data_IF_156923412568
#
_entry.id   IF_156923412568
#
_cell.length_a   1.000
_cell.length_b   1.000
_cell.length_c   1.000
_cell.angle_alpha   90.00
_cell.angle_beta   90.00
_cell.angle_gamma   90.00
#
_symmetry.space_group_name_H-M   'P 1'
#
loop_
_entity.id
_entity.type
_entity.pdbx_description
1 polymer ?
#
# COMPACT_ATOMS: atom_id res chain seq x y z
N UNK A 1 16.96 -16.40 -1.05
CA UNK A 1 17.25 -15.24 -0.37
C UNK A 1 15.89 -14.76 0.05
N UNK A 2 14.38 -14.94 -0.34
CA UNK A 2 13.26 -14.60 -0.11
C UNK A 2 13.07 -15.55 1.62
N UNK A 3 13.02 -15.94 1.58
CA UNK A 3 13.08 -17.31 3.18
C UNK A 3 14.17 -16.32 4.32
N UNK A 4 15.76 -15.71 3.57
CA UNK A 4 16.23 -15.73 4.29
C UNK A 4 15.67 -13.83 4.80
N UNK A 5 15.52 -13.08 4.24
CA UNK A 5 14.78 -11.80 4.18
C UNK A 5 13.24 -11.92 4.85
N UNK A 6 12.50 -12.74 4.82
CA UNK A 6 11.65 -13.07 5.86
C UNK A 6 11.80 -13.36 7.13
N UNK A 7 12.62 -14.22 7.93
CA UNK A 7 13.31 -14.38 8.91
C UNK A 7 14.26 -13.75 9.63
N UNK A 8 15.36 -12.66 8.89
CA UNK A 8 15.41 -11.55 9.43
C UNK A 8 14.69 -10.44 10.12
N UNK A 9 13.89 -10.42 9.16
CA UNK A 9 12.43 -9.87 9.68
C UNK A 9 11.28 -10.15 10.36
N UNK A 10 11.33 -11.25 10.77
CA UNK A 10 10.79 -11.57 11.76
C UNK A 10 11.36 -11.96 13.53
N UNK A 11 12.76 -11.80 13.13
CA UNK A 11 13.69 -12.19 14.24
C UNK A 11 13.46 -10.65 14.90
N UNK A 12 13.95 -9.46 14.06
CA UNK A 12 13.76 -8.08 14.08
C UNK A 12 12.49 -7.65 14.71
N UNK A 13 11.52 -8.29 13.90
CA UNK A 13 10.25 -7.43 14.29
C UNK A 13 9.36 -9.04 14.53
N UNK A 14 9.63 -8.83 16.13
CA UNK A 14 8.52 -10.28 16.87
C UNK A 14 7.30 -10.09 16.51
N UNK A 15 6.61 -11.05 16.18
CA UNK A 15 5.07 -10.90 15.70
C UNK A 15 4.45 -10.60 17.38
N UNK A 16 4.33 -10.73 18.16
CA UNK A 16 3.77 -10.20 19.35
C UNK A 16 3.99 -9.25 19.56
N UNK A 17 5.41 -8.76 19.89
CA UNK A 17 5.88 -7.12 20.15
C UNK A 17 5.61 -6.25 19.15
N UNK A 18 5.62 -6.43 17.87
CA UNK A 18 5.33 -5.49 16.80
C UNK A 18 3.63 -5.58 16.47
N UNK A 19 2.71 -6.78 16.65
CA UNK A 19 1.58 -6.12 16.66
C UNK A 19 0.50 -5.17 18.00
N UNK A 20 1.58 -5.69 19.19
CA UNK A 20 0.77 -5.06 20.19
C UNK A 20 1.61 -3.56 20.04
N UNK A 21 2.56 -3.41 19.85
CA UNK A 21 3.08 -1.88 18.87
C UNK A 21 2.08 -0.93 17.68
N UNK A 22 1.63 -1.80 17.00
CA UNK A 22 1.33 -1.41 15.90
C UNK A 22 -0.16 -0.73 16.38
N UNK A 23 -0.64 -1.54 17.13
CA UNK A 23 -2.40 -1.41 17.40
C UNK A 23 -1.98 -0.06 18.38
N UNK A 24 -1.07 -0.27 19.35
CA UNK A 24 -1.33 1.19 20.43
C UNK A 24 -0.36 2.38 19.64
N UNK A 25 0.03 2.20 18.38
CA UNK A 25 0.26 2.98 17.82
C UNK A 25 -0.58 3.62 16.87
N UNK A 26 -1.67 3.21 16.56
CA UNK A 26 -2.62 3.47 15.19
C UNK A 26 -1.91 3.10 14.09
N UNK A 27 -1.09 2.06 14.16
CA UNK A 27 -0.63 1.82 12.62
C UNK A 27 0.12 2.82 12.20
N UNK A 28 0.59 3.57 13.25
CA UNK A 28 1.47 5.06 12.67
C UNK A 28 3.12 4.22 12.20
N UNK A 29 3.29 4.01 10.58
CA UNK A 29 4.57 3.50 9.91
C UNK A 29 5.94 4.34 10.42
N UNK A 30 5.55 5.62 11.01
CA UNK A 30 6.88 6.44 11.13
C UNK A 30 7.74 6.33 12.44
N UNK A 31 6.36 6.41 13.51
CA UNK A 31 6.46 5.69 15.20
C UNK A 31 6.66 4.41 14.96
N UNK A 32 6.45 3.30 13.53
CA UNK A 32 7.02 2.03 14.72
C UNK A 32 8.42 1.90 13.76
N UNK A 33 8.97 2.75 13.09
CA UNK A 33 10.47 2.98 12.21
C UNK A 33 10.83 3.51 12.84
N UNK A 34 10.84 4.04 14.20
CA UNK A 34 11.51 4.82 15.05
C UNK A 34 11.84 3.48 16.21
N UNK A 35 10.77 2.81 16.65
CA UNK A 35 10.78 1.98 17.67
C UNK A 35 11.17 1.02 17.10
N UNK A 36 10.89 0.38 16.47
CA UNK A 36 12.31 -0.63 15.90
C UNK A 36 13.35 -0.56 15.16
N UNK A 37 14.04 0.36 15.00
CA UNK A 37 15.07 0.81 13.99
C UNK A 37 14.79 0.12 12.69
N UNK A 38 14.19 0.32 12.07
CA UNK A 38 13.33 -0.11 10.66
C UNK A 38 13.18 0.37 10.07
N UNK A 39 13.11 0.56 8.55
CA UNK A 39 13.35 1.21 7.48
C UNK A 39 11.44 1.24 6.88
N UNK A 40 11.31 2.00 6.39
CA UNK A 40 9.66 2.42 6.16
C UNK A 40 9.25 0.84 5.26
N UNK A 41 10.18 0.25 4.54
CA UNK A 41 10.28 -0.66 3.31
C UNK A 41 9.44 -2.24 4.62
N UNK A 42 10.84 -2.46 5.09
CA UNK A 42 10.33 -3.08 6.39
C UNK A 42 9.01 -3.29 7.22
N UNK A 43 8.72 -2.25 7.95
CA UNK A 43 7.66 -2.01 8.82
C UNK A 43 6.48 -2.37 7.95
N UNK A 44 6.38 -1.75 6.62
CA UNK A 44 5.09 -2.08 5.34
C UNK A 44 5.48 -3.41 5.55
N UNK A 45 6.39 -4.11 5.34
CA UNK A 45 6.46 -5.18 4.55
C UNK A 45 5.96 -6.23 5.56
N UNK A 46 6.46 -6.20 7.68
CA UNK A 46 5.87 -6.97 8.23
C UNK A 46 4.32 -6.35 8.73
N UNK A 47 3.61 -5.20 8.53
CA UNK A 47 2.45 -5.17 8.03
C UNK A 47 1.62 -6.79 7.82
N UNK A 48 2.23 -6.14 6.22
CA UNK A 48 1.26 -7.03 5.36
C UNK A 48 1.67 -8.80 5.48
N UNK A 49 2.82 -8.85 6.10
CA UNK A 49 3.11 -9.89 6.17
C UNK A 49 2.35 -10.94 7.88
N UNK A 50 1.90 -9.85 8.78
CA UNK A 50 0.98 -9.99 10.16
C UNK A 50 -0.23 -10.59 9.43
N UNK A 51 -0.51 -10.03 8.58
CA UNK A 51 -2.15 -9.98 7.82
C UNK A 51 -2.31 -11.66 7.27
N UNK A 52 -1.12 -11.94 7.22
CA UNK A 52 -1.19 -13.81 6.47
C UNK A 52 -1.02 -14.64 7.33
N UNK A 53 -0.65 -14.45 8.72
CA UNK A 53 0.02 -15.56 9.44
C UNK A 53 -1.32 -15.98 10.51
N UNK A 54 -1.15 -17.13 10.83
CA UNK A 54 -2.60 -17.79 11.63
C UNK A 54 -2.94 -16.76 12.94
N UNK A 55 -4.36 -16.85 13.31
CA UNK A 55 -4.35 -15.66 14.76
C UNK A 55 -3.09 -16.80 15.71
N UNK A 56 -2.75 -15.92 16.36
CA UNK A 56 -2.41 -16.21 17.34
C UNK A 56 -2.48 -15.40 19.01
N UNK A 57 -1.89 -15.58 19.94
CA UNK A 57 -2.48 -14.66 21.13
C UNK A 57 -2.76 -13.58 21.62
N UNK A 58 -2.59 -12.31 20.21
CA UNK A 58 -2.34 -11.37 20.26
C UNK A 58 -3.75 -10.96 18.91
N UNK A 59 -4.31 -12.15 19.43
CA UNK A 59 -6.00 -11.96 18.25
C UNK A 59 -5.16 -11.40 16.50
N UNK A 60 -6.49 -11.29 15.64
CA UNK A 60 -6.33 -11.03 14.42
C UNK A 60 -5.83 -9.60 13.62
N UNK A 61 -4.57 -9.35 13.55
CA UNK A 61 -4.13 -8.33 12.91
C UNK A 61 -5.08 -7.55 11.93
N UNK A 62 -5.05 -6.06 11.36
CA UNK A 62 -5.97 -5.78 9.94
C UNK A 62 -5.55 -6.71 8.74
N UNK A 63 -6.55 -7.06 8.28
CA UNK A 63 -5.71 -7.05 6.46
C UNK A 63 -5.53 -6.08 5.99
N UNK A 64 -4.08 -5.88 5.29
CA UNK A 64 -3.47 -5.49 4.93
C UNK A 64 -3.35 -5.41 3.54
N UNK A 65 -3.10 -4.67 2.45
CA UNK A 65 -2.70 -4.77 1.21
C UNK A 65 -1.61 -4.16 0.79
N UNK A 66 -0.12 -4.78 0.51
CA UNK A 66 0.74 -4.03 0.09
C UNK A 66 1.09 -4.22 -1.46
N UNK A 67 1.96 -2.66 -1.79
CA UNK A 67 2.61 -2.78 -3.62
C UNK A 67 3.87 -2.20 -3.24
N UNK A 68 4.51 -2.33 -4.00
CA UNK A 68 5.96 -1.55 -3.91
C UNK A 68 5.80 -1.48 -5.96
N UNK A 69 6.02 -0.09 -6.25
CA UNK A 69 6.33 0.01 -7.53
C UNK A 69 7.94 1.25 -8.08
N UNK A 70 8.05 1.10 -9.15
CA UNK A 70 8.90 2.29 -9.35
C UNK A 70 8.31 3.19 -10.27
N UNK A 71 8.87 3.78 -10.58
CA UNK A 71 8.34 5.25 -11.48
C UNK A 71 8.09 4.77 -13.12
N UNK A 72 8.07 4.09 -13.63
CA UNK A 72 7.31 3.62 -14.44
C UNK A 72 6.19 2.94 -14.80
N UNK A 73 5.79 2.77 -13.02
CA UNK A 73 4.71 1.89 -12.54
C UNK A 73 5.18 -0.01 -12.75
N UNK A 74 6.28 -0.33 -12.86
CA UNK A 74 6.52 -1.72 -12.89
C UNK A 74 6.64 -2.12 -11.13
N UNK A 75 5.53 -2.83 -10.62
CA UNK A 75 5.26 -3.66 -9.94
C UNK A 75 5.91 -4.78 -9.57
N UNK A 76 7.13 -4.57 -8.37
CA UNK A 76 7.77 -5.47 -8.31
C UNK A 76 7.71 -6.20 -6.75
N UNK A 77 6.70 -5.68 -5.80
CA UNK A 77 6.08 -6.78 -5.05
C UNK A 77 4.60 -6.24 -4.75
N UNK A 78 3.72 -7.62 -4.58
CA UNK A 78 2.29 -7.28 -4.21
C UNK A 78 1.92 -8.26 -3.54
N UNK A 79 0.89 -8.18 -2.40
CA UNK A 79 0.48 -8.67 -1.59
C UNK A 79 -1.25 -8.28 -0.71
N UNK A 80 -2.28 -8.91 -1.18
CA UNK A 80 -3.35 -8.32 -0.61
C UNK A 80 -4.37 -9.13 0.42
N UNK A 81 -4.33 -8.99 1.85
CA UNK A 81 -5.46 -9.59 2.53
C UNK A 81 -6.16 -8.68 2.98
N UNK A 82 -6.53 -7.04 2.45
CA UNK A 82 -7.18 -6.41 2.56
C UNK A 82 -8.70 -7.02 1.58
N UNK A 83 -8.49 -7.74 0.76
CA UNK A 83 -9.83 -7.77 0.10
C UNK A 83 -9.47 -7.01 -1.50
N UNK A 84 -8.56 -6.22 -1.29
CA UNK A 84 -8.12 -5.12 -2.94
C UNK A 84 -7.42 -6.14 -3.96
N UNK A 85 -7.83 -6.18 -4.81
CA UNK A 85 -7.68 -6.25 -6.45
C UNK A 85 -6.32 -5.89 -6.72
N UNK A 86 -5.30 -6.50 -6.61
CA UNK A 86 -4.11 -5.81 -7.26
C UNK A 86 -3.59 -6.08 -8.45
N UNK A 87 -3.27 -5.24 -9.51
CA UNK A 87 -3.23 -5.49 -10.51
C UNK A 87 -2.22 -6.80 -10.79
N UNK A 88 -2.70 -7.79 -11.65
CA UNK A 88 -1.84 -8.99 -12.07
C UNK A 88 -0.69 -8.39 -13.32
N UNK A 89 -0.56 -7.84 -13.83
CA UNK A 89 -0.13 -7.26 -15.35
C UNK A 89 0.17 -5.88 -15.05
N UNK A 90 1.46 -5.52 -16.02
CA UNK A 90 1.54 -3.78 -15.50
C UNK A 90 0.63 -2.73 -15.50
N UNK A 91 0.97 -1.87 -14.93
CA UNK A 91 0.00 -0.84 -14.76
C UNK A 91 -1.25 -0.40 -14.39
N UNK A 92 -0.81 -0.22 -12.86
CA UNK A 92 -2.03 0.18 -11.65
C UNK A 92 -2.63 1.36 -12.37
N UNK A 93 -3.67 1.48 -12.04
CA UNK A 93 -4.81 2.94 -12.17
C UNK A 93 -3.72 4.18 -11.40
N UNK A 94 -3.69 5.03 -12.87
CA UNK A 94 -2.68 6.33 -12.87
C UNK A 94 -3.24 7.11 -11.87
N UNK A 95 -4.60 6.80 -11.33
CA UNK A 95 -5.40 7.86 -10.35
C UNK A 95 -4.51 7.23 -8.94
N UNK A 96 -4.43 5.92 -8.54
CA UNK A 96 -3.84 5.38 -7.47
C UNK A 96 -2.82 6.43 -6.77
N UNK A 97 -2.81 6.90 -5.36
CA UNK A 97 -2.02 7.47 -4.67
C UNK A 97 -0.13 6.93 -4.78
N UNK A 98 -0.42 5.49 -4.91
CA UNK A 98 1.06 4.82 -5.61
C UNK A 98 1.89 6.22 -6.17
N UNK A 99 1.56 6.49 -7.10
CA UNK A 99 2.00 7.15 -8.40
C UNK A 99 2.26 8.81 -7.93
N UNK A 100 1.13 9.62 -7.54
CA UNK A 100 1.27 10.82 -6.77
C UNK A 100 2.90 10.49 -5.69
N UNK A 101 3.26 10.06 -5.26
CA UNK A 101 3.68 9.31 -4.22
C UNK A 101 5.29 10.05 -4.42
N UNK A 102 5.33 10.06 -5.99
CA UNK A 102 6.81 10.16 -6.69
C UNK A 102 7.02 11.61 -7.10
N UNK A 103 5.68 12.36 -6.90
CA UNK A 103 5.86 13.93 -6.82
C UNK A 103 6.61 14.44 -6.13
N UNK A 104 6.32 13.95 -4.86
CA UNK A 104 6.52 14.40 -3.25
C UNK A 104 7.62 13.01 -2.35
N UNK A 105 8.83 12.75 -3.07
CA UNK A 105 9.98 11.54 -2.36
C UNK A 105 9.86 12.07 -1.05
N UNK A 106 9.43 11.07 -0.04
CA UNK A 106 9.99 11.07 1.59
C UNK A 106 8.89 11.98 2.17
N UNK A 107 7.93 11.96 1.49
CA UNK A 107 6.38 12.20 2.19
C UNK A 107 5.66 11.29 1.69
N UNK A 108 4.40 10.77 3.43
CA UNK A 108 3.31 10.58 3.01
C UNK A 108 2.14 10.92 2.70
N UNK A 109 1.77 10.16 1.61
CA UNK A 109 0.36 10.82 0.71
C UNK A 109 -0.73 9.96 0.73
N UNK A 110 -1.67 10.01 1.57
CA UNK A 110 -2.59 9.11 1.17
C UNK A 110 -4.05 9.19 0.48
N UNK A 111 -5.18 8.42 0.56
CA UNK A 111 -6.13 8.28 -0.28
C UNK A 111 -7.37 7.59 -0.09
N UNK A 112 -8.90 8.23 -0.51
CA UNK A 112 -9.64 6.98 -0.30
C UNK A 112 -10.03 6.75 -1.41
N UNK A 113 -10.02 5.14 -2.18
CA UNK A 113 -10.36 4.59 -3.03
C UNK A 113 -11.00 4.02 -3.68
N UNK A 114 -12.60 4.34 -4.34
CA UNK A 114 -13.34 3.28 -4.36
C UNK A 114 -13.39 3.06 -5.70
N UNK A 115 -13.48 1.44 -5.33
CA UNK A 115 -13.22 0.74 -6.88
C UNK A 115 -14.52 0.55 -7.84
N UNK A 116 -14.91 -0.40 -9.10
CA UNK A 116 -15.97 0.26 -9.41
C UNK A 116 -16.87 -0.86 -9.09
N UNK A 117 -16.61 -1.80 -8.17
CA UNK A 117 -17.52 -3.13 -7.75
C UNK A 117 -18.14 -1.66 -5.97
N UNK A 118 -17.66 -0.84 -5.64
CA UNK A 118 -18.05 0.04 -4.52
C UNK A 118 -17.39 -0.64 -3.09
N UNK A 119 -16.45 -1.35 -3.54
CA UNK A 119 -15.58 -1.73 -2.32
C UNK A 119 -14.30 -0.27 -2.23
N UNK A 120 -14.27 0.26 -0.96
CA UNK A 120 -13.50 1.97 -0.22
C UNK A 120 -12.48 1.00 0.32
N UNK A 121 -11.20 1.58 -0.23
CA UNK A 121 -10.26 1.55 0.40
C UNK A 121 -9.12 2.66 0.93
N UNK A 122 -8.68 2.63 2.07
CA UNK A 122 -7.92 3.41 2.82
C UNK A 122 -6.20 2.76 1.84
N UNK A 123 -5.49 3.81 1.03
CA UNK A 123 -4.63 3.55 0.47
C UNK A 123 -3.49 4.90 1.29
N UNK A 124 -2.14 4.49 1.45
CA UNK A 124 -1.11 5.20 2.11
C UNK A 124 0.14 5.11 1.51
N UNK A 125 0.92 5.73 0.59
CA UNK A 125 2.17 5.79 0.19
C UNK A 125 2.98 7.00 0.25
N UNK A 126 4.15 5.89 -0.04
CA UNK A 126 6.32 7.05 0.52
C UNK A 126 6.40 6.27 -0.35
N UNK A 127 6.96 7.39 -1.44
CA UNK A 127 8.30 7.30 -2.46
C UNK A 127 9.41 7.52 -1.51
N UNK A 128 10.39 6.87 -2.34
CA UNK A 128 11.93 6.95 -1.57
C UNK A 128 13.11 6.26 -2.49
N UNK A 129 14.02 7.22 -2.26
CA UNK A 129 15.31 7.15 -3.33
C UNK A 129 16.19 5.90 -2.58
N UNK A 130 16.39 4.44 -3.57
CA UNK A 130 17.19 3.99 -2.96
C UNK A 130 18.94 4.32 -3.62
N UNK A 131 19.85 4.21 -2.44
CA UNK A 131 20.98 4.68 -2.72
C UNK A 131 21.83 3.94 -3.82
N UNK A 132 22.72 4.95 -4.66
CA UNK A 132 23.01 3.94 -6.26
C UNK A 132 25.18 3.83 -5.84
N UNK A 133 25.10 4.48 -4.41
CA UNK A 133 26.62 4.13 -4.56
C UNK A 133 27.53 5.39 -4.43
N UNK A 134 26.92 6.23 -4.63
CA UNK A 134 27.91 7.43 -5.23
C UNK A 134 27.11 8.68 -6.36
N UNK A 135 27.41 9.85 -6.14
CA UNK A 135 27.13 10.71 -6.81
C UNK A 135 26.97 10.42 -8.33
N UNK A 136 27.54 10.03 -9.24
CA UNK A 136 27.19 9.71 -10.53
C UNK A 136 26.33 7.94 -10.91
N UNK A 137 26.05 7.25 -9.85
CA UNK A 137 25.32 6.16 -9.77
C UNK A 137 23.83 6.07 -10.14
N UNK A 138 23.66 5.61 -10.97
CA UNK A 138 22.07 5.53 -11.36
C UNK A 138 21.12 4.90 -9.55
N UNK A 139 20.19 6.30 -9.57
CA UNK A 139 18.96 6.15 -8.40
C UNK A 139 17.97 5.37 -8.85
N UNK A 140 17.89 4.63 -7.76
CA UNK A 140 16.21 3.96 -8.37
C UNK A 140 15.49 4.83 -7.20
N UNK A 141 14.09 4.67 -7.35
CA UNK A 141 12.80 5.14 -6.96
C UNK A 141 11.87 4.31 -6.49
N UNK A 142 11.58 4.02 -5.79
CA UNK A 142 10.53 3.13 -5.29
C UNK A 142 9.32 3.76 -4.43
N UNK A 143 8.29 3.44 -4.69
CA UNK A 143 6.79 3.83 -4.16
C UNK A 143 6.50 2.36 -3.35
N UNK A 144 6.31 2.72 -2.02
CA UNK A 144 5.29 1.45 -1.12
C UNK A 144 4.09 2.13 -0.66
N UNK A 145 3.09 1.13 -1.60
CA UNK A 145 1.64 1.73 -1.15
C UNK A 145 1.19 0.58 -0.12
N UNK A 146 0.27 0.93 0.72
CA UNK A 146 0.26 0.41 2.12
C UNK A 146 -1.27 0.58 2.54
N UNK A 147 -2.69 -0.35 2.62
CA UNK A 147 -3.48 0.18 3.56
C UNK A 147 -4.30 -1.54 3.46
N UNK A 148 -6.16 -0.50 4.12
CA UNK A 148 -6.92 -1.97 3.99
C UNK A 148 -8.09 -1.26 3.64
N UNK A 149 -8.86 -1.99 3.88
CA UNK A 149 -10.59 -1.56 3.77
C UNK A 149 -10.42 -0.94 4.71
N UNK A 150 -11.58 -0.04 4.20
CA UNK A 150 -12.02 1.08 4.29
C UNK A 150 -12.31 1.28 6.20
N UNK A 151 -13.53 -0.13 6.26
CA UNK A 151 -13.68 -0.71 7.29
C UNK A 151 -13.18 -0.40 8.56
N UNK A 152 -11.83 -1.20 8.21
CA UNK A 152 -10.52 -1.34 9.53
C UNK A 152 -9.71 0.37 9.12
N UNK A 153 -9.98 1.34 8.40
CA UNK A 153 -9.23 2.34 8.81
C UNK A 153 -9.23 3.56 9.86
N UNK A 154 -10.14 3.23 10.82
CA UNK A 154 -10.10 4.05 11.53
C UNK A 154 -9.07 3.56 12.77
N UNK A 155 -8.75 2.57 12.96
CA UNK A 155 -7.44 2.05 13.79
C UNK A 155 -6.35 2.56 12.64
N UNK A 156 -5.98 2.80 12.03
CA UNK A 156 -4.91 3.63 11.52
C UNK A 156 -5.24 5.24 11.60
N UNK A 157 -3.98 5.87 11.89
CA UNK A 157 -3.83 7.44 11.87
C UNK A 157 -4.14 8.10 10.61
N UNK A 158 -4.01 7.82 10.24
CA UNK A 158 -4.03 7.98 8.13
C UNK A 158 -5.17 8.18 7.98
N UNK A 159 -5.97 7.68 8.23
CA UNK A 159 -7.28 7.57 8.42
C UNK A 159 -8.06 9.43 9.09
N UNK A 160 -7.61 9.62 10.04
CA UNK A 160 -7.84 10.70 10.99
C UNK A 160 -8.45 11.84 9.94
N UNK A 161 -9.55 12.71 9.99
CA UNK A 161 -10.34 13.63 9.15
C UNK A 161 -10.56 13.23 7.67
N UNK A 162 -10.71 11.61 7.52
CA UNK A 162 -11.13 11.29 6.17
C UNK A 162 -12.43 10.86 6.35
N UNK A 163 -13.43 10.86 6.02
CA UNK A 163 -14.86 10.79 5.72
C UNK A 163 -15.21 10.57 4.26
N UNK A 164 -15.31 9.32 4.07
CA UNK A 164 -16.06 8.18 2.64
C UNK A 164 -17.16 8.35 2.26
N UNK A 165 -17.74 9.39 3.06
CA UNK A 165 -19.14 9.69 2.59
C UNK A 165 -19.30 11.06 2.13
N UNK A 166 -18.09 11.75 2.67
CA UNK A 166 -17.90 13.25 2.18
C UNK A 166 -17.43 13.40 0.53
N UNK A 167 -18.33 14.82 -0.25
CA UNK A 167 -18.04 14.69 -1.28
C UNK A 167 -16.94 15.14 -1.85
N UNK A 168 -16.11 14.02 -2.69
CA UNK A 168 -14.69 14.27 -3.16
C UNK A 168 -13.92 13.30 -2.60
N UNK A 169 -13.93 13.37 -1.59
CA UNK A 169 -13.13 12.68 -0.56
C UNK A 169 -13.06 11.08 -1.01
N UNK A 170 -13.80 9.80 -1.06
CA UNK A 170 -13.29 8.54 -1.98
C UNK A 170 -13.08 9.13 -3.59
N UNK A 171 -12.11 8.84 -4.00
CA UNK A 171 -11.48 9.36 -5.23
C UNK A 171 -12.03 7.95 -6.15
N UNK A 172 -13.23 8.26 -7.30
CA UNK A 172 -13.31 6.84 -7.99
C UNK A 172 -12.08 6.05 -8.90
N UNK A 173 -11.50 4.90 -8.66
CA UNK A 173 -10.31 4.56 -9.11
C UNK A 173 -10.97 3.11 -9.97
N UNK A 174 -9.89 2.72 -10.87
CA UNK A 174 -9.84 1.16 -10.59
C UNK A 174 -8.82 0.23 -10.51
N UNK A 175 -8.66 -0.64 -10.78
CA UNK A 175 -7.89 -1.67 -10.68
C UNK A 175 -6.64 -1.52 -11.68
N UNK A 176 -6.23 -1.04 -13.11
CA UNK A 176 -6.10 -1.52 -14.45
C UNK A 176 -6.87 -0.32 -15.32
N UNK A 177 -6.67 0.12 -16.41
CA UNK A 177 -7.49 0.79 -17.36
C UNK A 177 -8.23 0.05 -18.07
N UNK A 178 -7.23 -1.60 -18.79
CA UNK A 178 -7.81 -2.82 -19.52
C UNK A 178 -9.04 -3.29 -18.53
N UNK A 179 -8.97 -3.69 -17.62
CA UNK A 179 -9.84 -4.03 -16.36
C UNK A 179 -11.10 -2.74 -15.96
N UNK A 180 -11.30 -1.78 -16.12
CA UNK A 180 -12.16 -0.75 -15.78
C UNK A 180 -13.13 -0.58 -16.27
N UNK A 181 -14.30 -0.44 -15.81
CA UNK A 181 -15.64 -0.38 -16.95
C UNK A 181 -15.84 1.20 -16.68
N UNK A 182 -15.47 1.88 -15.86
CA UNK A 182 -15.38 3.53 -16.13
C UNK A 182 -15.24 4.43 -17.46
N UNK A 183 -16.78 4.34 -17.78
CA UNK A 183 -16.23 5.17 -19.03
C UNK A 183 -16.17 6.85 -19.03
N UNK A 184 -16.22 7.63 -18.03
CA UNK A 184 -16.02 8.67 -17.80
C UNK A 184 -14.50 8.88 -17.40
N UNK A 185 -13.58 8.19 -17.71
CA UNK A 185 -12.28 8.54 -16.76
C UNK A 185 -11.98 9.38 -17.81
N UNK A 186 -11.18 10.34 -17.43
CA UNK A 186 -10.14 11.10 -18.02
C UNK A 186 -9.11 11.02 -18.36
N UNK A 187 -8.53 9.68 -17.31
CA UNK A 187 -7.19 9.33 -17.01
C UNK A 187 -6.77 8.18 -17.37
N UNK A 188 -7.76 7.83 -18.09
CA UNK A 188 -7.84 6.49 -18.79
C UNK A 188 -6.19 6.26 -19.96
N UNK A 189 -5.33 5.77 -20.40
CA UNK A 189 -4.75 5.42 -20.66
C UNK A 189 -4.64 4.33 -21.78
N UNK A 190 -5.71 3.34 -21.24
CA UNK A 190 -5.93 2.21 -22.06
C UNK A 190 -7.15 1.85 -22.44
N UNK A 191 -7.47 1.35 -23.42
CA UNK A 191 -9.33 0.81 -23.74
C UNK A 191 -9.49 -0.18 -22.81
N UNK A 192 -10.33 -0.13 -22.28
CA UNK A 192 -11.17 -1.32 -21.61
C UNK A 192 -11.04 -3.08 -22.22
N UNK A 193 -10.40 -4.04 -21.92
CA UNK A 193 -10.42 -5.20 -22.55
C UNK A 193 -12.00 -5.40 -22.68
N UNK A 194 -13.02 -5.59 -24.42
CA UNK A 194 -14.02 -5.39 -24.37
C UNK A 194 -14.16 -7.14 -23.75
N UNK A 195 -15.27 -7.10 -22.53
CA UNK A 195 -15.53 -8.98 -21.97
C UNK A 195 -16.42 -9.23 -23.11
N UNK A 196 -15.97 -9.99 -24.40
CA UNK A 196 -16.63 -11.18 -24.79
C UNK A 196 -17.84 -11.62 -23.83
N UNK A 197 -18.84 -11.67 -23.42
CA UNK A 197 -19.72 -12.92 -22.78
C UNK A 197 -19.89 -14.27 -23.18
#
# INVERSE_FOLDING_TARGET
HALANAFAGALLLPRGAFLTAARTLRYDIERLQERFTASFEQVCHRLASLSRAPEGDHGAPIPIHFLRTDIAGNISKRFSASGLRLPRYTGACPRWVTHTAFLTPGRIVTQVARLPEGGTYLLIAKAFARPGGGWRAARTYHSITIGCDFAFARHMVYADGLDPAAPGVAEPVGVSCRQCPRKDCAQRALPALEMHE
#
